data_IF_869068369001
#
_entry.id   IF_869068369001
#
_cell.length_a   1.000
_cell.length_b   1.000
_cell.length_c   1.000
_cell.angle_alpha   90.00
_cell.angle_beta   90.00
_cell.angle_gamma   90.00
#
_symmetry.space_group_name_H-M   'P 1'
#
loop_
_entity.id
_entity.type
_entity.pdbx_description
1 polymer ?
#
# COMPACT_ATOMS: atom_id res chain seq x y z
N UNK A 1 15.46 23.86 4.60
CA UNK A 1 15.32 22.60 5.51
C UNK A 1 14.13 22.05 5.53
N UNK A 2 14.95 20.52 5.36
CA UNK A 2 13.70 19.34 5.80
C UNK A 2 13.66 18.98 7.03
N UNK A 3 12.73 18.21 7.29
CA UNK A 3 12.39 17.47 8.65
C UNK A 3 13.36 16.79 8.97
N UNK A 4 14.29 17.63 10.65
CA UNK A 4 15.45 17.33 11.29
C UNK A 4 15.00 15.81 11.33
N UNK A 5 16.24 14.66 10.96
CA UNK A 5 16.29 13.39 11.54
C UNK A 5 15.69 12.44 10.22
N UNK A 6 15.30 12.91 9.46
CA UNK A 6 14.40 12.01 8.28
C UNK A 6 15.24 11.12 7.87
N UNK A 7 15.12 9.10 8.32
CA UNK A 7 15.65 8.74 7.72
C UNK A 7 15.28 8.02 6.94
N UNK A 8 13.81 7.74 6.12
CA UNK A 8 13.37 7.00 5.44
C UNK A 8 11.64 7.03 5.93
N UNK A 9 10.77 6.68 5.02
CA UNK A 9 9.31 6.21 5.13
C UNK A 9 8.98 5.04 6.34
N UNK A 10 8.69 4.83 7.24
CA UNK A 10 8.69 4.00 8.41
C UNK A 10 7.35 2.81 7.37
N UNK A 11 6.46 3.66 7.54
CA UNK A 11 5.01 2.67 7.24
C UNK A 11 4.08 3.09 6.98
N UNK A 12 3.12 2.90 6.51
CA UNK A 12 1.56 3.54 5.38
C UNK A 12 0.40 3.05 6.05
N UNK A 13 -0.53 3.86 7.00
CA UNK A 13 -1.54 3.20 7.48
C UNK A 13 -2.71 3.57 6.57
N UNK A 14 -3.76 2.30 6.83
CA UNK A 14 -4.87 1.87 6.20
C UNK A 14 -6.20 1.53 7.20
N UNK A 15 -6.78 1.89 6.49
CA UNK A 15 -8.16 1.66 7.44
C UNK A 15 -8.74 0.77 6.50
N UNK A 16 -9.07 -0.25 6.74
CA UNK A 16 -10.24 -1.63 6.18
C UNK A 16 -11.15 -1.60 6.92
N UNK A 17 -11.92 -2.53 6.25
CA UNK A 17 -13.65 -2.72 6.72
C UNK A 17 -13.20 -4.07 7.87
N UNK A 18 -12.41 -4.79 7.25
CA UNK A 18 -12.42 -6.39 8.15
C UNK A 18 -11.13 -6.76 8.54
N UNK A 19 -10.26 -6.27 9.44
CA UNK A 19 -8.78 -6.73 9.54
C UNK A 19 -8.11 -8.18 9.02
N UNK A 20 -9.12 -9.31 9.42
CA UNK A 20 -8.65 -10.32 9.10
C UNK A 20 -8.76 -10.84 7.81
N UNK A 21 -10.12 -10.43 6.59
CA UNK A 21 -9.62 -10.21 5.77
C UNK A 21 -9.20 -9.64 5.16
N UNK A 22 -8.90 -8.22 5.12
CA UNK A 22 -7.20 -7.60 4.44
C UNK A 22 -5.93 -8.17 4.90
N UNK A 23 -6.00 -8.89 6.35
CA UNK A 23 -4.88 -9.80 6.53
C UNK A 23 -4.52 -11.17 5.25
N UNK A 24 -5.37 -11.32 5.21
CA UNK A 24 -5.78 -12.77 4.13
C UNK A 24 -5.00 -12.55 2.68
N UNK A 25 -6.00 -11.25 2.65
CA UNK A 25 -5.45 -10.47 1.30
C UNK A 25 -3.83 -9.98 1.41
N UNK A 26 -3.33 -9.57 2.51
CA UNK A 26 -1.86 -9.27 2.21
C UNK A 26 -0.98 -10.37 2.31
N UNK A 27 -1.06 -11.13 3.41
CA UNK A 27 -0.57 -12.46 3.42
C UNK A 27 -0.81 -13.61 2.39
N UNK A 28 -1.62 -13.66 1.97
CA UNK A 28 -2.00 -15.10 1.05
C UNK A 28 -1.87 -14.24 -0.79
N UNK A 29 -2.62 -13.64 -1.15
CA UNK A 29 -1.83 -12.63 -2.19
C UNK A 29 -0.71 -12.08 -2.58
N UNK A 30 -0.75 -11.13 -1.59
CA UNK A 30 0.18 -10.28 -1.95
C UNK A 30 1.69 -11.02 -1.17
N UNK A 31 1.51 -12.00 -0.01
CA UNK A 31 2.61 -12.54 0.35
C UNK A 31 3.05 -11.58 1.55
N UNK A 32 2.53 -10.74 1.83
CA UNK A 32 3.30 -9.94 3.48
C UNK A 32 3.51 -10.67 4.52
N UNK A 33 4.09 -10.60 6.15
CA UNK A 33 3.93 -11.11 6.81
C UNK A 33 3.84 -10.43 7.68
N UNK A 34 2.75 -11.10 8.95
CA UNK A 34 2.15 -10.52 10.02
C UNK A 34 3.64 -10.58 11.19
N UNK A 35 3.49 -9.24 11.79
CA UNK A 35 4.41 -8.81 12.58
C UNK A 35 4.30 -8.76 13.73
N UNK A 36 2.97 -8.27 14.33
CA UNK A 36 2.39 -7.89 15.53
C UNK A 36 1.06 -7.28 15.74
N UNK A 37 0.40 -7.51 16.20
CA UNK A 37 -1.24 -6.85 16.70
C UNK A 37 -0.76 -5.88 17.89
N UNK A 38 -1.99 -5.00 18.22
CA UNK A 38 -2.05 -3.94 18.74
C UNK A 38 -3.54 -3.22 19.54
N UNK A 39 -4.17 -3.12 19.83
CA UNK A 39 -5.36 -3.24 20.65
C UNK A 39 -6.08 -3.55 21.46
N UNK A 40 -7.39 -3.24 22.00
CA UNK A 40 -8.30 -2.34 20.98
C UNK A 40 -8.06 -1.14 21.73
N UNK A 41 -7.49 0.21 21.22
CA UNK A 41 -7.58 1.08 21.69
C UNK A 41 -8.88 1.91 22.10
N UNK A 42 -9.61 2.51 23.19
CA UNK A 42 -10.74 3.35 23.74
C UNK A 42 -10.20 4.36 24.46
N UNK A 43 -10.98 5.71 24.15
CA UNK A 43 -10.83 6.42 25.12
C UNK A 43 -12.07 7.18 25.53
N UNK A 44 -12.31 7.30 26.91
CA UNK A 44 -14.03 7.55 27.50
C UNK A 44 -13.42 9.09 27.29
N UNK A 45 -12.15 9.80 26.84
CA UNK A 45 -12.29 11.70 26.46
C UNK A 45 -12.13 12.00 25.01
N UNK A 46 -11.72 12.92 24.87
CA UNK A 46 -11.13 14.14 23.41
C UNK A 46 -9.90 13.41 22.84
N UNK A 47 -8.66 12.23 23.53
CA UNK A 47 -7.91 11.69 23.05
C UNK A 47 -7.33 11.01 21.34
N UNK A 48 -8.91 10.65 21.28
CA UNK A 48 -9.03 10.21 19.50
C UNK A 48 -8.85 11.38 19.04
N UNK A 49 -9.60 12.38 18.85
CA UNK A 49 -9.84 13.50 18.58
C UNK A 49 -8.47 14.42 18.18
N UNK A 50 -7.90 14.72 19.36
CA UNK A 50 -6.61 15.29 19.82
C UNK A 50 -5.63 14.65 19.06
N UNK A 51 -5.38 13.21 19.01
CA UNK A 51 -3.99 12.41 18.95
C UNK A 51 -3.97 12.26 17.55
N UNK A 52 -5.78 11.65 17.15
CA UNK A 52 -5.45 10.61 16.02
C UNK A 52 -6.39 11.84 14.92
N UNK A 53 -7.28 12.81 14.87
CA UNK A 53 -7.99 13.46 14.19
C UNK A 53 -9.47 12.63 13.73
N UNK A 54 -9.63 11.91 14.51
CA UNK A 54 -10.91 11.04 14.29
C UNK A 54 -12.17 11.49 15.18
N UNK A 55 -13.22 10.81 15.15
CA UNK A 55 -14.63 11.03 15.79
C UNK A 55 -13.68 10.54 17.18
N UNK A 56 -14.19 11.82 18.17
CA UNK A 56 -13.68 11.29 19.84
C UNK A 56 -13.96 10.02 20.67
N UNK A 57 -15.51 9.41 19.69
CA UNK A 57 -16.34 8.37 19.77
C UNK A 57 -15.49 6.77 19.23
N UNK A 58 -14.32 7.52 18.38
CA UNK A 58 -13.67 6.30 17.33
C UNK A 58 -13.32 5.35 18.71
N UNK A 59 -13.44 3.83 17.87
CA UNK A 59 -12.48 2.52 18.51
C UNK A 59 -11.55 2.56 17.29
N UNK A 60 -10.30 1.90 18.09
CA UNK A 60 -9.73 0.87 17.58
C UNK A 60 -9.96 -0.47 17.69
N UNK A 61 -10.47 -1.10 16.99
CA UNK A 61 -10.40 -2.27 17.30
C UNK A 61 -9.36 -3.45 17.61
N UNK A 62 -8.70 -3.50 16.44
CA UNK A 62 -7.06 -3.86 15.98
C UNK A 62 -6.68 -3.41 15.37
N UNK A 63 -5.17 -3.12 15.45
CA UNK A 63 -4.12 -2.81 14.58
C UNK A 63 -3.22 -3.61 14.31
N UNK A 64 -3.10 -3.71 12.81
CA UNK A 64 -1.73 -4.97 12.89
C UNK A 64 -0.86 -4.49 12.22
N UNK A 65 0.10 -4.92 12.48
CA UNK A 65 1.51 -4.17 11.48
C UNK A 65 1.84 -5.68 10.26
N UNK A 66 2.15 -5.01 9.32
CA UNK A 66 2.60 -6.31 8.21
C UNK A 66 3.94 -5.74 7.60
N UNK A 67 4.68 -6.80 7.22
CA UNK A 67 5.75 -6.69 6.37
C UNK A 67 6.11 -7.30 4.99
N UNK A 68 6.47 -6.47 4.01
CA UNK A 68 5.95 -6.79 2.53
C UNK A 68 7.23 -6.83 1.88
N UNK A 69 8.47 -7.53 2.00
CA UNK A 69 9.61 -8.17 1.00
C UNK A 69 10.42 -6.80 1.77
N UNK A 70 10.77 -5.95 1.21
CA UNK A 70 11.84 -4.47 1.64
C UNK A 70 11.09 -3.29 1.04
N UNK A 71 10.34 -3.29 1.70
CA UNK A 71 9.68 -2.42 1.32
C UNK A 71 9.26 -1.30 2.63
N UNK A 72 8.60 -0.20 3.15
CA UNK A 72 7.79 0.18 4.30
C UNK A 72 7.00 -0.72 4.72
N UNK A 73 6.67 -1.05 6.02
CA UNK A 73 5.42 -1.84 6.65
C UNK A 73 4.58 -1.49 5.91
N UNK A 74 3.31 -1.95 6.40
CA UNK A 74 2.26 -1.39 6.48
C UNK A 74 1.26 -1.89 7.49
N UNK A 75 0.64 -0.86 8.30
CA UNK A 75 0.00 -0.66 9.07
C UNK A 75 -1.82 -0.79 9.33
N UNK A 76 -2.32 -1.86 9.51
CA UNK A 76 -3.82 -1.89 9.08
C UNK A 76 -4.80 -1.80 10.16
N UNK A 77 -5.01 -0.72 9.95
CA UNK A 77 -6.50 -0.74 11.23
C UNK A 77 -8.40 -0.70 10.96
N UNK A 78 -8.76 -1.66 11.84
CA UNK A 78 -10.11 -1.69 11.77
C UNK A 78 -10.65 -0.81 12.73
N UNK A 79 -11.54 0.53 12.44
CA UNK A 79 -11.93 1.24 13.54
C UNK A 79 -13.55 0.93 13.07
N UNK A 80 -14.32 1.06 14.78
CA UNK A 80 -15.64 1.17 14.75
C UNK A 80 -15.94 2.55 14.89
N UNK A 81 -16.46 2.89 14.28
CA UNK A 81 -17.02 4.66 14.39
C UNK A 81 -18.10 5.05 13.57
N UNK A 82 -18.84 5.47 14.28
CA UNK A 82 -20.29 5.82 13.45
C UNK A 82 -20.33 6.65 12.61
N UNK A 83 -20.95 6.08 11.25
CA UNK A 83 -20.61 7.07 10.31
C UNK A 83 -19.66 6.87 9.23
N UNK A 84 -19.10 5.62 9.63
CA UNK A 84 -18.06 5.59 8.49
C UNK A 84 -18.00 4.99 7.23
N UNK A 85 -17.14 6.44 6.29
CA UNK A 85 -17.34 5.62 5.15
C UNK A 85 -17.08 4.35 4.22
N UNK A 86 -17.60 3.75 3.89
CA UNK A 86 -17.38 2.33 3.47
C UNK A 86 -16.74 2.48 2.11
N UNK A 87 -16.81 3.11 1.19
CA UNK A 87 -15.97 3.56 0.10
C UNK A 87 -15.21 4.14 0.13
N UNK A 88 -13.76 4.30 -0.41
CA UNK A 88 -12.52 4.39 -0.23
C UNK A 88 -12.69 5.84 -1.38
N UNK A 89 -11.71 7.08 -1.35
CA UNK A 89 -11.95 7.90 -2.55
C UNK A 89 -11.07 7.25 -3.84
N UNK A 90 -12.13 7.50 -5.43
CA UNK A 90 -10.97 7.44 -6.09
C UNK A 90 -9.54 7.40 -6.60
N UNK A 91 -9.20 7.08 -7.46
CA UNK A 91 -7.18 7.59 -7.58
C UNK A 91 -7.35 9.30 -7.85
N UNK A 92 -8.50 9.72 -8.89
CA UNK A 92 -9.08 10.82 -8.83
C UNK A 92 -9.37 11.65 -8.14
N UNK A 93 -9.63 11.25 -7.06
CA UNK A 93 -10.05 12.25 -6.20
C UNK A 93 -9.25 12.96 -5.47
N UNK A 94 -9.69 13.93 -4.54
CA UNK A 94 -8.35 14.59 -3.69
C UNK A 94 -8.48 13.83 -2.33
N UNK A 95 -7.12 12.84 -2.15
CA UNK A 95 -6.81 12.52 -0.75
C UNK A 95 -7.07 10.49 -1.46
N UNK A 96 -7.18 10.64 -2.98
CA UNK A 96 -6.83 9.11 -3.24
C UNK A 96 -5.68 8.97 -3.78
N UNK A 97 -4.99 7.73 -3.40
CA UNK A 97 -3.89 6.98 -3.28
C UNK A 97 -3.87 5.61 -3.81
N UNK A 98 -2.89 5.21 -3.66
CA UNK A 98 -2.83 3.76 -4.17
C UNK A 98 -1.72 2.94 -3.44
N UNK A 99 -1.28 2.13 -3.39
CA UNK A 99 -0.13 1.44 -2.66
C UNK A 99 0.38 0.67 -4.27
N UNK A 100 1.87 1.10 -4.48
CA UNK A 100 2.90 0.19 -5.69
C UNK A 100 3.19 -0.78 -4.82
N UNK A 101 3.38 -2.28 -5.52
CA UNK A 101 4.31 -3.24 -5.51
C UNK A 101 5.05 -3.16 -6.19
N UNK A 102 6.60 -3.93 -6.07
CA UNK A 102 7.67 -4.13 -6.87
C UNK A 102 7.33 -5.84 -7.00
N UNK A 103 7.56 -6.05 -8.90
CA UNK A 103 7.48 -7.16 -9.35
C UNK A 103 8.82 -7.39 -10.07
N UNK A 104 9.54 -8.49 -10.17
CA UNK A 104 10.50 -8.63 -11.24
C UNK A 104 9.71 -9.28 -12.42
N UNK A 105 8.61 -10.16 -12.54
CA UNK A 105 8.24 -10.99 -13.68
C UNK A 105 6.39 -10.21 -13.55
N UNK A 106 6.23 -9.22 -14.17
CA UNK A 106 5.31 -8.42 -14.55
C UNK A 106 3.71 -9.35 -15.36
N UNK A 107 4.07 -10.33 -15.74
CA UNK A 107 2.83 -11.10 -16.57
C UNK A 107 3.08 -12.42 -15.65
N UNK A 108 3.96 -12.98 -14.68
CA UNK A 108 3.71 -14.00 -13.52
C UNK A 108 2.44 -13.49 -12.52
N UNK A 109 2.89 -12.26 -12.31
CA UNK A 109 2.43 -11.72 -10.87
C UNK A 109 0.87 -11.12 -11.56
N UNK A 110 0.72 -10.50 -12.81
CA UNK A 110 -0.78 -10.31 -12.91
C UNK A 110 -1.39 -11.54 -13.15
N UNK A 111 -0.74 -12.87 -13.73
CA UNK A 111 -1.58 -14.30 -13.77
C UNK A 111 -1.89 -14.63 -12.74
N UNK A 112 -0.93 -14.58 -11.46
CA UNK A 112 -0.90 -15.01 -9.66
C UNK A 112 -2.73 -14.26 -9.40
N UNK A 113 -2.41 -12.74 -9.47
CA UNK A 113 -3.46 -11.80 -9.15
C UNK A 113 -4.90 -12.33 -9.52
N UNK A 114 -4.93 -12.60 -10.93
CA UNK A 114 -6.25 -12.95 -11.29
C UNK A 114 -6.35 -14.96 -11.06
N UNK A 115 -5.48 -15.56 -10.71
CA UNK A 115 -6.16 -16.83 -10.42
C UNK A 115 -6.31 -16.45 -8.93
N UNK A 116 -6.37 -15.40 -8.43
CA UNK A 116 -6.99 -15.18 -6.80
C UNK A 116 -7.94 -14.60 -7.09
N UNK A 117 -8.63 -14.39 -8.20
CA UNK A 117 -9.99 -13.79 -8.57
C UNK A 117 -9.77 -12.19 -8.21
N UNK A 118 -8.62 -11.55 -8.01
CA UNK A 118 -7.65 -10.26 -8.12
C UNK A 118 -8.80 -9.41 -9.70
N UNK A 119 -9.46 -8.60 -9.44
CA UNK A 119 -9.76 -7.61 -10.32
C UNK A 119 -8.25 -6.74 -10.81
N UNK A 120 -7.71 -7.21 -11.93
CA UNK A 120 -6.80 -6.27 -12.37
C UNK A 120 -7.30 -5.42 -13.90
N UNK A 121 -7.29 -3.86 -13.55
CA UNK A 121 -7.43 -2.96 -14.44
C UNK A 121 -6.94 -2.81 -15.46
N UNK A 122 -7.34 -3.77 -17.06
CA UNK A 122 -6.60 -3.88 -18.04
C UNK A 122 -5.65 -4.70 -18.50
N UNK A 123 -4.65 -4.42 -19.27
CA UNK A 123 -3.33 -5.06 -19.29
C UNK A 123 -1.83 -4.66 -18.83
N UNK A 124 -1.14 -4.88 -18.52
CA UNK A 124 0.30 -4.26 -18.28
C UNK A 124 0.30 -3.22 -19.17
N UNK A 125 0.90 -1.66 -18.94
CA UNK A 125 1.19 -0.72 -20.09
C UNK A 125 2.67 -0.21 -19.91
N UNK A 126 3.61 -0.68 -20.85
CA UNK A 126 4.92 -0.19 -20.60
C UNK A 126 4.69 1.14 -21.33
N UNK A 127 5.84 1.65 -20.33
CA UNK A 127 5.90 2.82 -20.88
C UNK A 127 7.24 3.20 -21.81
N UNK A 128 7.63 4.13 -22.91
CA UNK A 128 8.23 3.71 -23.84
C UNK A 128 9.16 5.25 -23.97
N UNK A 129 8.46 6.33 -23.44
CA UNK A 129 8.74 7.41 -23.64
C UNK A 129 9.13 8.48 -22.25
N UNK A 130 9.99 9.42 -22.24
CA UNK A 130 9.63 10.31 -21.51
C UNK A 130 10.90 9.63 -20.11
N UNK A 131 10.73 10.20 -18.92
CA UNK A 131 11.50 9.84 -17.80
C UNK A 131 11.13 8.30 -16.91
N UNK A 132 9.92 8.30 -17.30
CA UNK A 132 9.56 6.78 -17.11
C UNK A 132 9.74 5.62 -17.83
N UNK A 133 10.37 5.79 -19.15
CA UNK A 133 10.60 5.03 -20.06
C UNK A 133 11.27 3.51 -19.80
N UNK A 134 10.77 2.45 -19.53
CA UNK A 134 11.22 1.26 -19.16
C UNK A 134 10.24 0.95 -17.74
N UNK A 135 9.43 1.45 -17.20
CA UNK A 135 8.29 0.88 -16.01
C UNK A 135 7.73 0.01 -16.66
N UNK A 136 6.90 -0.72 -16.56
CA UNK A 136 5.63 -1.34 -16.80
C UNK A 136 4.92 -1.48 -15.22
N UNK A 137 3.36 -1.05 -15.58
CA UNK A 137 2.95 -0.86 -14.57
C UNK A 137 1.18 -1.49 -14.88
N UNK A 138 0.58 -1.70 -14.00
CA UNK A 138 -0.66 -2.17 -13.62
C UNK A 138 -1.34 -2.27 -12.64
N UNK A 139 -2.89 -1.47 -12.56
CA UNK A 139 -3.46 -0.85 -11.83
C UNK A 139 -4.54 -2.58 -11.21
N UNK A 140 -4.58 -2.59 -9.76
CA UNK A 140 -6.08 -3.59 -9.50
C UNK A 140 -6.51 -3.48 -8.16
N UNK A 141 -7.41 -3.77 -8.17
CA UNK A 141 -8.26 -3.46 -6.96
C UNK A 141 -8.36 -4.14 -5.68
N UNK A 142 -8.27 -4.32 -4.19
CA UNK A 142 -8.26 -4.83 -3.24
C UNK A 142 -9.76 -5.39 -2.97
N UNK A 143 -9.93 -6.02 -2.10
CA UNK A 143 -11.18 -6.94 -2.14
C UNK A 143 -12.38 -5.67 -1.23
N UNK A 144 -11.56 -4.57 -0.57
CA UNK A 144 -12.63 -3.69 -0.36
C UNK A 144 -12.48 -2.50 -1.19
N UNK A 145 -12.50 -2.53 -2.38
CA UNK A 145 -12.02 -1.82 -3.51
C UNK A 145 -10.81 -0.44 -3.37
N UNK A 146 -10.17 -0.51 -2.76
CA UNK A 146 -9.05 0.28 -2.84
C UNK A 146 -7.95 -0.15 -4.54
N UNK A 147 -7.68 0.72 -5.05
CA UNK A 147 -6.82 0.61 -5.81
C UNK A 147 -5.19 0.52 -5.85
N UNK A 148 -4.53 -0.75 -6.06
CA UNK A 148 -3.83 -0.67 -5.96
C UNK A 148 -2.99 -1.27 -7.51
N UNK A 149 -1.18 -0.92 -7.23
CA UNK A 149 -0.14 -0.84 -8.80
C UNK A 149 0.92 -1.92 -8.15
N UNK A 150 1.03 -2.88 -9.37
CA UNK A 150 2.07 -3.33 -9.57
C UNK A 150 2.88 -2.44 -10.58
N UNK A 151 4.25 -2.74 -10.18
CA UNK A 151 5.40 -1.72 -10.95
C UNK A 151 6.70 -3.00 -11.32
N UNK A 152 7.19 -3.09 -12.56
CA UNK A 152 8.53 -3.68 -12.88
C UNK A 152 9.41 -3.00 -13.66
N UNK A 153 10.62 -2.30 -13.36
CA UNK A 153 11.32 -2.23 -14.48
C UNK A 153 13.14 -2.52 -14.11
N UNK A 154 13.33 -4.33 -14.38
CA UNK A 154 14.53 -4.63 -13.87
C UNK A 154 15.40 -4.11 -14.71
N UNK A 155 15.17 -3.11 -16.08
CA UNK A 155 16.61 -2.60 -16.28
C UNK A 155 16.55 -0.97 -16.09
N UNK A 156 15.90 -0.77 -14.80
CA UNK A 156 15.75 0.37 -14.42
C UNK A 156 15.06 0.96 -15.34
N UNK A 157 14.66 2.95 -15.36
CA UNK A 157 13.84 3.96 -15.76
C UNK A 157 14.73 4.64 -16.83
N UNK A 158 14.20 5.42 -18.04
CA UNK A 158 15.41 6.12 -18.54
C UNK A 158 15.82 7.33 -18.18
N UNK A 159 15.04 7.96 -16.50
CA UNK A 159 15.87 9.51 -16.17
C UNK A 159 17.05 8.98 -15.15
N UNK A 160 17.02 7.71 -14.84
CA UNK A 160 18.28 7.29 -13.92
C UNK A 160 19.51 7.46 -14.83
N UNK A 161 19.74 7.80 -16.10
CA UNK A 161 21.09 7.89 -16.74
C UNK A 161 21.54 9.19 -16.75
N UNK A 162 20.35 10.31 -15.98
CA UNK A 162 21.25 11.42 -15.48
C UNK A 162 20.61 12.06 -14.36
N UNK A 163 20.15 11.35 -13.43
CA UNK A 163 19.62 11.76 -12.16
C UNK A 163 20.61 12.18 -11.23
N UNK A 164 20.62 12.78 -10.56
CA UNK A 164 21.11 13.15 -8.74
C UNK A 164 20.84 12.21 -7.97
N UNK A 165 19.66 12.12 -7.88
CA UNK A 165 18.72 10.85 -6.64
C UNK A 165 18.31 9.97 -7.83
N UNK A 166 18.21 8.49 -7.10
CA UNK A 166 17.62 7.68 -7.67
C UNK A 166 16.57 7.34 -6.53
N UNK A 167 15.09 7.13 -7.50
CA UNK A 167 13.80 6.19 -6.89
C UNK A 167 14.19 5.19 -6.14
N UNK A 168 13.37 4.89 -4.78
CA UNK A 168 13.94 3.37 -3.99
C UNK A 168 13.44 2.44 -5.14
N UNK A 169 14.80 1.60 -4.94
CA UNK A 169 14.42 -0.04 -5.87
C UNK A 169 14.41 -1.11 -4.41
N UNK A 170 14.33 -2.29 -5.19
CA UNK A 170 14.37 -3.68 -4.20
C UNK A 170 15.52 -3.83 -4.25
N UNK A 171 16.18 -3.95 -3.44
CA UNK A 171 17.62 -5.06 -3.01
C UNK A 171 17.81 -6.26 -4.37
N UNK A 172 18.32 -6.34 -5.20
CA UNK A 172 18.60 -7.22 -6.00
C UNK A 172 18.55 -8.96 -5.18
N UNK A 173 17.25 -9.60 -5.39
CA UNK A 173 17.20 -10.80 -4.82
C UNK A 173 18.91 -11.78 -5.08
N UNK A 174 19.29 -11.73 -3.75
CA UNK A 174 20.41 -12.75 -3.54
C UNK A 174 19.86 -13.82 -4.31
N UNK A 175 20.20 -14.61 -5.31
CA UNK A 175 20.19 -15.80 -6.42
C UNK A 175 20.55 -16.90 -5.98
#
# INVERSE_FOLDING_TARGET
MGLPGLAGADHVGLTVPDLEAATRFFVEVIGCKVVFDVGPFISDDDWMEKHLGVDPRSKINKLRMLKCANGPSIELFEYDVKDQKAVGPKNSDIGGHHLSFYVADMNAAVAHLRGHGVQVLGEPTLMNEGPSAGINWVYFTAPWGMTMELVSYPRGMAYEANAKEILWRPAASAS
#
